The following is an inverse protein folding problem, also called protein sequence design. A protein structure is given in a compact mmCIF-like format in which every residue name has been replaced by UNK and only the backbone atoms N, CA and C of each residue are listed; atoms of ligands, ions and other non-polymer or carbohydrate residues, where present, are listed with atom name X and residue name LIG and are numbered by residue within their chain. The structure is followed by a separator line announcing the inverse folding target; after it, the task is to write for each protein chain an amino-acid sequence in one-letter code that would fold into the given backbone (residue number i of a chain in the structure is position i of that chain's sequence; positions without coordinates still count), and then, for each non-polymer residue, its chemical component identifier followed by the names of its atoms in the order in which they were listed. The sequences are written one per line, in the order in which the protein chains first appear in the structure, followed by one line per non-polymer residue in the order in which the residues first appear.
data_IF_963082481647
#
_entry.id   IF_963082481647
#
_cell.length_a   1.000
_cell.length_b   1.000
_cell.length_c   1.000
_cell.angle_alpha   90.00
_cell.angle_beta   90.00
_cell.angle_gamma   90.00
#
_symmetry.space_group_name_H-M   'P 1'
#
loop_
_entity.id
_entity.type
_entity.pdbx_description
1 polymer ?
#
# COMPACT_ATOMS: atom_id res chain seq x y z
N UNK A 1 22.81 26.97 22.30
CA UNK A 1 21.84 26.27 21.91
C UNK A 1 22.31 24.78 20.94
N UNK A 2 21.32 24.00 21.05
CA UNK A 2 22.28 22.87 20.05
C UNK A 2 21.47 22.61 19.12
N UNK A 3 22.40 21.93 17.95
CA UNK A 3 21.06 21.70 16.42
C UNK A 3 20.04 21.02 16.48
N UNK A 4 19.69 19.63 17.46
CA UNK A 4 18.42 19.83 17.53
C UNK A 4 17.44 20.64 18.20
N UNK A 5 17.59 21.44 19.24
CA UNK A 5 17.08 22.63 19.71
C UNK A 5 16.39 23.44 18.75
N UNK A 6 17.36 23.98 17.22
CA UNK A 6 17.12 24.83 16.70
C UNK A 6 16.11 24.02 15.33
N UNK A 7 16.58 22.75 15.61
CA UNK A 7 15.67 21.82 14.43
C UNK A 7 13.94 21.55 15.00
N UNK A 8 13.61 21.60 16.21
CA UNK A 8 12.42 21.82 17.15
C UNK A 8 11.60 23.32 16.60
N UNK A 9 12.96 24.34 16.90
CA UNK A 9 12.36 25.52 16.99
C UNK A 9 11.73 26.01 15.74
N UNK A 10 12.71 25.25 14.72
CA UNK A 10 12.05 25.58 13.22
C UNK A 10 11.01 24.28 12.64
N UNK A 11 11.09 23.32 13.46
CA UNK A 11 9.62 22.47 13.35
C UNK A 11 8.54 23.00 13.96
N UNK A 12 8.58 23.46 15.31
CA UNK A 12 7.50 24.18 15.73
C UNK A 12 6.90 25.54 14.69
N UNK A 13 7.72 26.42 14.30
CA UNK A 13 6.79 27.18 13.32
C UNK A 13 6.46 26.99 12.34
N UNK A 14 6.28 25.48 11.56
CA UNK A 14 5.04 24.85 10.48
C UNK A 14 3.77 24.83 11.03
N UNK A 15 3.80 24.67 12.41
CA UNK A 15 2.86 24.34 12.95
C UNK A 15 1.73 25.63 13.52
N UNK A 16 0.55 25.85 13.34
CA UNK A 16 -0.63 26.63 13.67
C UNK A 16 -0.13 27.56 14.60
N UNK A 17 -0.65 28.70 14.93
CA UNK A 17 -0.34 29.71 15.93
C UNK A 17 -0.97 29.59 17.03
N UNK A 18 -1.55 29.06 17.07
CA UNK A 18 -2.62 28.30 18.15
C UNK A 18 -1.71 26.96 18.80
N UNK A 19 -1.12 25.97 18.17
CA UNK A 19 -0.23 25.35 18.73
C UNK A 19 1.14 24.96 18.77
N UNK A 20 1.69 25.96 18.26
CA UNK A 20 3.48 26.21 17.96
C UNK A 20 4.10 26.35 19.42
N UNK A 21 3.74 26.99 20.42
CA UNK A 21 4.15 27.33 21.55
C UNK A 21 4.06 26.02 22.56
N UNK A 22 2.98 25.47 22.42
CA UNK A 22 2.38 24.29 23.51
C UNK A 22 3.60 22.96 22.37
N UNK A 23 3.89 23.23 21.23
CA UNK A 23 4.34 21.62 20.90
C UNK A 23 5.59 21.71 20.80
N UNK A 24 6.17 23.45 21.02
CA UNK A 24 7.39 23.64 21.19
C UNK A 24 7.76 23.21 22.63
N UNK A 25 7.31 23.59 23.41
CA UNK A 25 7.54 22.93 24.70
C UNK A 25 7.33 21.47 25.20
N UNK A 26 6.70 20.84 24.79
CA UNK A 26 6.40 19.41 24.30
C UNK A 26 7.89 18.39 23.74
N UNK A 27 7.97 19.30 22.94
CA UNK A 27 9.25 19.14 22.01
C UNK A 27 10.55 19.19 22.83
N UNK A 28 10.37 20.30 23.48
CA UNK A 28 11.55 20.70 23.85
C UNK A 28 11.92 19.85 25.44
N UNK A 29 10.69 19.50 26.08
CA UNK A 29 11.00 18.85 27.39
C UNK A 29 10.97 17.44 26.72
N UNK A 30 10.97 17.03 26.17
CA UNK A 30 10.91 15.40 24.96
C UNK A 30 12.70 15.37 24.61
N UNK A 31 13.05 16.73 24.39
CA UNK A 31 14.64 17.03 23.66
C UNK A 31 15.34 16.78 25.05
N UNK A 32 15.49 17.47 26.66
CA UNK A 32 15.70 17.73 27.84
C UNK A 32 15.65 16.39 28.35
N UNK A 33 14.50 15.09 28.45
CA UNK A 33 14.95 13.69 29.04
C UNK A 33 15.60 13.08 27.98
N UNK A 34 15.58 12.92 26.87
CA UNK A 34 16.54 12.08 25.28
C UNK A 34 17.44 11.32 25.78
N UNK A 35 18.48 11.62 26.78
CA UNK A 35 19.71 11.02 26.76
C UNK A 35 19.11 10.81 28.23
N UNK A 36 18.02 10.54 29.08
CA UNK A 36 18.10 9.71 30.11
C UNK A 36 17.58 8.57 29.81
N UNK A 37 17.00 8.64 28.21
CA UNK A 37 16.72 7.47 28.04
C UNK A 37 16.59 7.17 27.00
N UNK A 38 18.22 7.17 27.11
CA UNK A 38 19.40 6.28 25.44
C UNK A 38 18.80 7.06 24.52
N UNK A 39 17.83 7.64 24.08
CA UNK A 39 17.90 8.26 22.54
C UNK A 39 18.21 9.38 22.28
N UNK A 40 19.26 9.39 20.74
CA UNK A 40 19.88 9.93 20.58
C UNK A 40 18.95 11.07 20.24
N UNK A 41 19.69 12.93 20.40
CA UNK A 41 18.62 13.78 20.37
C UNK A 41 18.67 14.14 19.18
N UNK A 42 19.19 14.02 17.96
CA UNK A 42 18.79 14.12 16.94
C UNK A 42 17.64 13.44 16.15
N UNK A 43 17.13 12.47 16.87
CA UNK A 43 15.72 11.54 16.50
C UNK A 43 15.04 12.12 16.96
N UNK A 44 14.54 12.75 18.31
CA UNK A 44 13.95 13.73 18.70
C UNK A 44 13.79 14.38 18.02
N UNK A 45 14.57 15.43 17.44
CA UNK A 45 14.55 16.78 16.13
C UNK A 45 14.07 15.79 15.09
N UNK A 46 14.42 15.02 14.26
CA UNK A 46 13.87 14.90 13.40
C UNK A 46 12.47 14.16 13.38
N UNK A 47 12.07 13.93 14.43
CA UNK A 47 10.41 13.33 14.71
C UNK A 47 9.70 14.52 15.20
N UNK A 48 10.12 15.46 15.57
CA UNK A 48 9.56 16.40 15.93
C UNK A 48 9.23 17.17 13.96
N UNK A 49 10.10 17.48 13.48
CA UNK A 49 9.85 17.86 12.17
C UNK A 49 8.89 17.05 11.44
N UNK A 50 9.47 16.26 11.51
CA UNK A 50 8.00 14.90 10.64
C UNK A 50 6.43 15.00 11.08
N UNK A 51 6.48 15.16 12.42
CA UNK A 51 5.29 15.59 13.34
C UNK A 51 5.00 16.69 12.46
N UNK A 52 5.37 17.57 12.78
CA UNK A 52 4.94 19.31 12.22
C UNK A 52 4.63 18.86 10.63
N UNK A 53 5.20 18.27 9.74
CA UNK A 53 5.13 18.36 8.35
C UNK A 53 3.87 17.84 8.33
N UNK A 54 3.67 16.51 9.44
CA UNK A 54 2.10 15.91 9.24
C UNK A 54 1.26 16.79 10.00
N UNK A 55 1.49 17.31 10.86
CA UNK A 55 0.16 18.35 10.92
C UNK A 55 -0.25 19.35 10.71
N UNK A 56 1.03 19.63 9.73
CA UNK A 56 0.92 20.90 9.02
C UNK A 56 0.12 20.64 7.51
N UNK A 57 0.19 19.28 7.49
CA UNK A 57 -0.57 19.00 5.95
C UNK A 57 -2.03 19.05 6.71
N UNK A 58 -2.34 18.53 7.79
CA UNK A 58 -3.64 18.40 8.48
C UNK A 58 -4.52 19.32 8.77
N UNK A 59 -3.59 20.53 8.95
CA UNK A 59 -3.97 21.90 9.81
C UNK A 59 -4.48 22.81 8.81
N UNK A 60 -3.88 22.61 7.65
CA UNK A 60 -4.29 23.76 6.49
C UNK A 60 -5.42 23.18 5.65
N UNK A 61 -6.26 22.73 6.24
CA UNK A 61 -7.78 21.75 5.74
C UNK A 61 -8.75 23.00 5.85
N UNK A 62 -8.48 24.02 7.23
CA UNK A 62 -9.10 25.02 6.86
C UNK A 62 -8.93 26.69 6.68
N UNK A 63 -9.69 26.98 5.25
CA UNK A 63 -9.49 27.89 5.26
C UNK A 63 -7.82 28.44 4.07
N UNK A 64 -7.72 27.55 2.82
CA UNK A 64 -7.34 28.24 2.03
C UNK A 64 -8.05 27.55 0.52
N UNK A 65 -7.86 28.63 -0.35
CA UNK A 65 -8.51 28.31 -1.40
C UNK A 65 -8.47 27.05 -2.25
N UNK A 66 -9.29 26.36 -2.72
CA UNK A 66 -10.08 25.89 -3.85
C UNK A 66 -9.33 25.24 -4.98
N UNK A 67 -8.30 25.87 -5.43
CA UNK A 67 -7.35 25.69 -6.48
C UNK A 67 -6.04 24.65 -7.08
N UNK A 68 -5.70 23.61 -5.71
CA UNK A 68 -4.51 22.53 -6.04
C UNK A 68 -4.63 21.53 -5.10
N UNK A 69 -5.75 20.32 -4.90
CA UNK A 69 -5.51 19.40 -4.49
C UNK A 69 -6.47 18.57 -5.59
N UNK A 70 -5.74 18.34 -6.89
CA UNK A 70 -5.84 16.93 -7.28
C UNK A 70 -4.84 16.72 -8.00
N UNK A 71 -4.01 15.87 -7.11
CA UNK A 71 -2.70 15.29 -7.85
C UNK A 71 -2.18 14.23 -6.76
N UNK A 72 -3.68 13.11 -6.65
CA UNK A 72 -3.22 11.52 -5.93
C UNK A 72 -4.24 11.08 -6.67
N UNK A 73 -4.29 10.55 -7.88
CA UNK A 73 -4.65 9.52 -8.05
C UNK A 73 -3.50 8.95 -9.19
N UNK A 74 -1.86 9.56 -9.07
CA UNK A 74 -1.23 8.91 -9.94
C UNK A 74 0.37 9.12 -8.87
N UNK A 75 0.21 8.12 -7.64
CA UNK A 75 1.78 8.07 -6.91
C UNK A 75 1.68 6.50 -6.18
N UNK A 76 1.82 5.58 -7.15
CA UNK A 76 1.57 4.54 -6.67
C UNK A 76 3.43 4.70 -5.52
N UNK A 77 2.49 3.43 -4.46
CA UNK A 77 3.71 3.17 -3.19
C UNK A 77 4.76 4.09 -2.92
N UNK A 78 4.25 4.81 -1.70
CA UNK A 78 4.92 6.12 -1.46
C UNK A 78 4.67 6.59 -0.25
N UNK A 79 5.13 6.51 1.24
CA UNK A 79 4.82 6.95 2.24
C UNK A 79 3.27 7.43 3.04
N UNK A 80 2.94 5.76 3.84
CA UNK A 80 2.23 6.18 4.95
C UNK A 80 3.49 5.94 6.12
N UNK A 81 4.09 6.80 7.11
CA UNK A 81 4.22 7.03 8.32
C UNK A 81 3.65 7.79 9.07
N UNK A 82 2.67 7.04 10.36
CA UNK A 82 2.22 7.62 11.81
C UNK A 82 2.75 8.59 11.72
N UNK A 83 2.11 9.55 12.60
CA UNK A 83 2.23 10.88 13.66
C UNK A 83 1.46 10.11 15.09
N UNK A 84 2.37 9.88 16.13
CA UNK A 84 2.02 9.87 17.31
C UNK A 84 2.88 10.57 18.29
N UNK A 85 2.17 11.13 19.38
CA UNK A 85 3.15 11.96 20.14
C UNK A 85 4.14 11.42 20.99
N UNK A 86 5.29 11.85 21.19
CA UNK A 86 7.12 11.20 21.11
C UNK A 86 7.02 10.63 23.10
N UNK A 87 5.78 11.00 23.28
CA UNK A 87 5.98 10.28 25.10
C UNK A 87 5.15 8.87 25.03
N UNK A 88 4.28 8.29 24.16
CA UNK A 88 4.37 7.03 23.77
C UNK A 88 5.15 6.50 22.70
N UNK A 89 6.21 7.34 22.37
CA UNK A 89 7.35 6.66 21.73
C UNK A 89 8.37 6.02 22.62
N UNK A 90 8.61 6.84 23.88
CA UNK A 90 9.22 5.89 24.77
C UNK A 90 8.76 4.85 25.28
N UNK A 91 7.72 4.64 25.31
CA UNK A 91 7.12 3.61 25.91
C UNK A 91 6.47 2.12 24.57
N UNK A 92 6.15 2.80 23.47
CA UNK A 92 6.04 1.81 22.05
C UNK A 92 7.71 1.48 21.64
N UNK A 93 8.71 2.29 22.45
CA UNK A 93 9.71 1.84 21.69
C UNK A 93 10.87 0.40 22.84
N UNK A 94 9.90 1.28 24.26
CA UNK A 94 10.59 -0.25 24.94
C UNK A 94 9.80 -1.55 24.27
N UNK A 95 8.36 -1.58 24.06
CA UNK A 95 7.60 -2.38 23.20
C UNK A 95 8.15 -3.64 22.05
N UNK A 96 8.21 -2.30 20.99
CA UNK A 96 8.61 -2.97 19.78
C UNK A 96 10.19 -3.43 20.22
N UNK A 97 10.96 -3.54 20.96
CA UNK A 97 12.03 -3.87 21.67
C UNK A 97 12.00 -5.20 21.72
N UNK A 98 10.82 -5.22 22.55
CA UNK A 98 10.08 -7.07 23.42
C UNK A 98 9.36 -7.22 22.56
N UNK A 99 8.92 -7.55 21.27
CA UNK A 99 7.73 -8.30 20.16
C UNK A 99 7.31 -9.27 21.60
N UNK A 100 6.19 -9.37 21.04
CA UNK A 100 5.39 -10.60 21.82
C UNK A 100 6.01 -11.79 22.19
N UNK A 101 5.90 -12.02 23.61
CA UNK A 101 5.91 -13.51 24.08
C UNK A 101 5.41 -14.65 24.24
N UNK A 102 5.19 -15.54 24.34
CA UNK A 102 4.49 -16.44 24.85
C UNK A 102 5.38 -17.71 25.78
N UNK A 103 5.01 -18.08 26.97
CA UNK A 103 5.49 -18.82 27.53
C UNK A 103 4.82 -20.43 27.94
N UNK A 104 5.64 -21.22 26.59
CA UNK A 104 5.24 -22.62 26.90
C UNK A 104 6.14 -23.16 28.14
N UNK A 105 5.31 -24.36 28.73
CA UNK A 105 5.42 -25.32 29.51
C UNK A 105 5.99 -26.52 29.69
N UNK A 106 7.71 -26.58 28.97
CA UNK A 106 8.03 -27.91 28.30
C UNK A 106 8.09 -29.04 30.24
N UNK A 107 8.51 -30.15 29.51
CA UNK A 107 8.80 -31.16 30.57
C UNK A 107 10.40 -30.92 31.04
N UNK A 108 10.94 -30.62 30.42
CA UNK A 108 12.59 -29.52 30.94
C UNK A 108 12.13 -28.17 31.39
N UNK A 109 11.00 -27.48 31.42
CA UNK A 109 10.65 -26.43 32.02
C UNK A 109 10.02 -25.27 31.15
N UNK A 110 9.52 -24.20 31.47
CA UNK A 110 9.72 -23.04 30.64
C UNK A 110 10.22 -22.38 29.42
N UNK A 111 9.23 -22.60 28.36
CA UNK A 111 10.10 -22.09 27.26
C UNK A 111 9.62 -20.48 26.93
N UNK A 112 10.26 -19.84 26.58
CA UNK A 112 9.81 -18.36 25.73
C UNK A 112 10.15 -18.25 24.74
N UNK A 113 8.89 -18.23 23.53
CA UNK A 113 8.65 -18.48 22.28
C UNK A 113 8.81 -16.62 22.22
N UNK A 114 9.44 -16.25 21.25
CA UNK A 114 9.47 -14.42 20.62
C UNK A 114 8.87 -14.66 19.03
N UNK A 115 7.33 -13.71 19.61
CA UNK A 115 6.75 -13.76 18.10
C UNK A 115 7.10 -12.94 17.04
N UNK A 116 8.11 -11.61 17.40
CA UNK A 116 9.07 -11.41 16.60
C UNK A 116 9.63 -12.12 15.45
N UNK A 117 10.20 -13.75 15.96
CA UNK A 117 11.01 -14.11 15.10
C UNK A 117 10.27 -15.28 13.98
N UNK A 118 9.03 -15.21 14.52
CA UNK A 118 7.55 -15.79 13.35
C UNK A 118 8.54 -15.78 12.12
N UNK A 119 8.00 -16.11 11.55
CA UNK A 119 8.30 -16.47 9.90
C UNK A 119 7.31 -16.01 8.56
N UNK A 120 6.28 -16.20 9.73
CA UNK A 120 5.02 -15.92 8.49
C UNK A 120 4.41 -14.33 8.72
N UNK A 121 3.14 -14.10 8.62
CA UNK A 121 1.99 -13.39 8.85
C UNK A 121 0.53 -13.22 9.70
N UNK A 122 0.38 -12.82 10.51
CA UNK A 122 -0.32 -13.60 11.41
C UNK A 122 -2.15 -13.40 10.36
N UNK A 123 -2.24 -13.56 9.72
CA UNK A 123 -3.62 -13.22 8.85
C UNK A 123 -3.34 -14.95 8.26
N UNK A 124 -2.06 -15.23 7.70
CA UNK A 124 -2.18 -16.23 7.04
C UNK A 124 -2.44 -17.31 7.71
N UNK A 125 -2.99 -18.81 6.93
CA UNK A 125 -2.36 -20.27 7.39
C UNK A 125 -0.79 -20.71 6.89
N UNK A 126 0.06 -20.54 7.96
CA UNK A 126 1.28 -21.76 7.50
C UNK A 126 1.11 -22.81 6.80
N UNK A 127 0.29 -23.54 7.00
CA UNK A 127 -0.35 -24.33 6.12
C UNK A 127 -0.77 -24.32 4.59
N UNK A 128 -1.32 -22.79 4.50
CA UNK A 128 -2.19 -22.80 3.31
C UNK A 128 -0.76 -22.20 2.72
N UNK A 129 0.52 -21.14 3.08
CA UNK A 129 1.85 -20.64 2.64
C UNK A 129 2.33 -21.93 2.02
N UNK A 130 2.77 -23.50 3.07
CA UNK A 130 3.35 -23.96 2.18
C UNK A 130 2.55 -24.60 1.32
N UNK A 131 1.31 -24.82 1.07
CA UNK A 131 0.67 -25.68 0.28
C UNK A 131 0.36 -24.57 -0.77
N UNK A 132 0.70 -23.51 -1.21
CA UNK A 132 0.33 -22.37 -1.50
C UNK A 132 1.49 -22.50 -3.38
N UNK A 133 1.59 -21.58 -3.95
CA UNK A 133 2.09 -21.33 -5.06
C UNK A 133 3.84 -20.77 -4.42
N UNK A 134 4.51 -21.34 -4.83
CA UNK A 134 5.96 -20.06 -5.21
C UNK A 134 5.46 -18.65 -5.15
N UNK A 135 6.71 -17.52 -4.97
CA UNK A 135 7.12 -16.34 -5.15
C UNK A 135 6.97 -16.68 -6.40
N UNK A 136 7.68 -17.68 -6.98
CA UNK A 136 8.14 -17.24 -8.70
C UNK A 136 7.12 -18.08 -9.56
N UNK A 137 6.64 -19.50 -9.06
CA UNK A 137 5.44 -19.60 -9.30
C UNK A 137 4.15 -18.40 -9.52
N UNK A 138 3.93 -17.78 -8.44
CA UNK A 138 2.99 -16.61 -8.15
C UNK A 138 3.19 -15.50 -9.35
N UNK A 139 4.58 -15.30 -9.80
CA UNK A 139 5.20 -14.08 -10.49
C UNK A 139 4.79 -14.99 -11.99
N UNK A 140 4.81 -16.23 -12.42
CA UNK A 140 4.52 -16.97 -13.57
C UNK A 140 3.36 -16.85 -14.46
N UNK A 141 2.24 -17.11 -13.01
CA UNK A 141 0.79 -17.24 -13.34
C UNK A 141 0.34 -15.80 -13.33
N UNK A 142 0.61 -14.89 -12.45
CA UNK A 142 0.62 -13.24 -12.71
C UNK A 142 0.73 -13.01 -14.04
N UNK A 143 1.86 -12.97 -14.61
CA UNK A 143 2.41 -12.59 -15.92
C UNK A 143 0.90 -13.30 -17.25
N UNK A 144 1.19 -14.75 -17.43
CA UNK A 144 0.45 -15.87 -17.92
C UNK A 144 -1.07 -14.68 -17.85
N UNK A 145 -1.85 -14.42 -16.73
CA UNK A 145 -3.01 -14.07 -16.76
C UNK A 145 -3.25 -12.39 -17.56
N UNK A 146 -2.36 -11.67 -17.08
CA UNK A 146 -1.72 -10.04 -17.71
C UNK A 146 -2.14 -10.29 -19.20
N UNK A 147 -1.28 -11.24 -19.49
CA UNK A 147 -1.12 -11.52 -20.93
C UNK A 147 -2.03 -12.23 -21.93
N UNK A 148 -2.84 -13.15 -21.14
CA UNK A 148 -3.93 -13.55 -21.49
C UNK A 148 -5.42 -12.27 -21.93
N UNK A 149 -5.64 -11.44 -20.73
CA UNK A 149 -6.41 -9.97 -20.72
C UNK A 149 -6.11 -9.54 -21.93
N UNK A 150 -4.35 -8.72 -22.37
CA UNK A 150 -4.13 -8.29 -23.21
C UNK A 150 -4.42 -8.63 -24.23
N UNK A 151 -4.06 -10.12 -24.63
CA UNK A 151 -4.41 -10.71 -26.01
C UNK A 151 -5.52 -10.65 -25.84
N UNK A 152 -6.67 -11.13 -25.10
CA UNK A 152 -8.47 -10.81 -25.53
C UNK A 152 -8.68 -9.31 -25.80
N UNK A 153 -8.45 -8.38 -25.08
CA UNK A 153 -8.65 -7.25 -25.14
C UNK A 153 -8.56 -6.60 -27.13
N UNK A 154 -6.95 -6.88 -26.72
CA UNK A 154 -6.57 -6.66 -28.74
C UNK A 154 -7.45 -7.23 -29.17
N UNK A 155 -7.57 -8.76 -29.06
CA UNK A 155 -8.39 -9.42 -30.64
C UNK A 155 -9.55 -8.84 -30.13
N UNK A 156 -10.40 -8.27 -29.24
CA UNK A 156 -11.75 -7.52 -29.40
C UNK A 156 -11.76 -5.94 -29.89
N UNK A 157 -10.84 -5.18 -29.35
CA UNK A 157 -10.51 -3.86 -29.68
C UNK A 157 -9.48 -3.54 -30.67
N UNK A 158 -8.67 -3.99 -30.71
CA UNK A 158 -7.97 -3.61 -31.64
C UNK A 158 -6.65 -2.86 -30.52
N UNK A 159 -6.58 -2.87 -29.55
CA UNK A 159 -5.71 -2.33 -28.74
C UNK A 159 -4.53 -2.44 -28.75
N UNK A 160 -3.13 -1.20 -29.16
CA UNK A 160 -1.76 -1.70 -28.90
C UNK A 160 -1.48 -1.19 -27.37
N UNK A 161 -0.33 -2.22 -27.37
CA UNK A 161 0.33 -2.05 -26.16
C UNK A 161 1.53 -1.20 -25.37
N UNK A 162 1.60 -0.59 -24.94
CA UNK A 162 2.79 0.30 -24.68
C UNK A 162 4.26 -0.81 -24.60
N UNK A 163 5.15 -0.72 -24.61
CA UNK A 163 6.44 -1.29 -24.09
C UNK A 163 6.18 -1.09 -22.13
N UNK A 164 6.97 -2.69 -21.39
CA UNK A 164 6.62 -2.20 -19.98
C UNK A 164 7.13 -0.94 -19.52
N UNK A 165 7.11 0.08 -18.91
CA UNK A 165 8.23 1.11 -18.07
C UNK A 165 8.68 0.45 -16.95
N UNK A 166 10.31 1.10 -16.95
CA UNK A 166 11.04 0.58 -16.35
C UNK A 166 11.31 1.28 -14.88
N UNK A 167 10.09 2.04 -14.49
CA UNK A 167 9.48 2.70 -13.44
C UNK A 167 10.45 2.75 -12.09
N UNK A 168 10.15 1.12 -11.87
CA UNK A 168 10.75 0.54 -10.81
C UNK A 168 11.51 -0.78 -10.78
N UNK A 169 12.50 -0.42 -11.70
CA UNK A 169 13.41 -1.88 -11.82
C UNK A 169 12.25 -2.88 -12.31
N UNK A 170 13.02 -4.21 -12.42
CA UNK A 170 12.65 -5.26 -12.53
C UNK A 170 11.57 -6.00 -11.58
N UNK A 171 12.25 -5.02 -10.69
CA UNK A 171 11.38 -5.61 -8.84
C UNK A 171 10.45 -5.63 -8.94
N UNK A 172 9.40 -6.90 -8.78
CA UNK A 172 8.39 -7.13 -8.41
C UNK A 172 7.64 -7.50 -7.26
N UNK A 173 8.44 -8.06 -6.65
CA UNK A 173 8.41 -8.87 -5.65
C UNK A 173 8.68 -7.37 -4.37
N UNK A 174 7.78 -7.58 -3.08
CA UNK A 174 8.93 -6.68 -1.28
C UNK A 174 8.33 -7.38 -0.44
N UNK A 175 9.33 -7.21 0.15
CA UNK A 175 9.11 -7.72 1.51
C UNK A 175 8.06 -7.45 2.31
N UNK A 176 7.48 -8.59 2.90
CA UNK A 176 6.27 -8.86 3.97
C UNK A 176 6.79 -8.31 5.67
N UNK A 177 5.82 -7.71 6.32
CA UNK A 177 6.67 -7.85 8.01
C UNK A 177 5.56 -8.96 8.41
N UNK A 178 6.00 -9.24 9.79
CA UNK A 178 5.34 -9.76 10.55
C UNK A 178 4.45 -9.93 11.19
N UNK A 179 4.33 -8.28 11.32
CA UNK A 179 3.46 -7.60 12.11
C UNK A 179 3.48 -8.06 13.86
N UNK A 180 4.60 -8.44 14.34
CA UNK A 180 4.89 -9.11 15.60
C UNK A 180 6.19 -8.37 16.21
N UNK A 181 6.24 -6.87 15.40
CA UNK A 181 8.17 -6.42 14.94
C UNK A 181 9.25 -6.86 14.99
N UNK A 182 8.96 -7.40 13.72
CA UNK A 182 10.10 -8.37 12.92
C UNK A 182 9.90 -8.65 12.15
N UNK A 183 10.57 -8.93 10.35
CA UNK A 183 10.78 -9.38 9.08
C UNK A 183 9.55 -10.88 9.41
N UNK A 184 9.23 -10.76 7.93
CA UNK A 184 8.31 -12.00 7.63
C UNK A 184 9.41 -12.35 6.93
N UNK A 185 9.43 -14.04 6.12
CA UNK A 185 9.83 -14.72 5.16
C UNK A 185 9.01 -14.63 3.93
N UNK A 186 7.84 -13.91 3.89
CA UNK A 186 6.71 -13.71 2.68
C UNK A 186 7.06 -12.45 2.33
N UNK A 187 6.71 -12.24 0.87
CA UNK A 187 6.80 -11.43 0.07
C UNK A 187 5.24 -10.86 -0.32
N UNK A 188 4.96 -9.64 -0.67
CA UNK A 188 3.84 -9.15 -1.39
C UNK A 188 4.32 -9.44 -3.27
N UNK A 189 3.86 -9.59 -3.87
CA UNK A 189 4.04 -9.97 -5.41
C UNK A 189 3.02 -8.50 -5.87
N UNK A 190 3.92 -7.54 -6.74
CA UNK A 190 3.31 -6.50 -7.62
C UNK A 190 3.27 -6.86 -9.33
N UNK A 191 3.03 -7.49 -9.82
CA UNK A 191 3.47 -7.42 -11.45
C UNK A 191 2.13 -6.89 -12.32
N UNK A 192 3.17 -5.58 -12.85
CA UNK A 192 2.13 -4.26 -13.98
C UNK A 192 1.80 -5.25 -14.83
N UNK A 193 0.98 -5.34 -15.61
CA UNK A 193 0.55 -5.24 -17.34
C UNK A 193 1.20 -4.19 -18.05
N UNK A 194 1.22 -4.18 -19.01
CA UNK A 194 1.25 -3.16 -20.09
C UNK A 194 0.32 -2.36 -19.88
N UNK A 195 0.36 -0.96 -20.24
CA UNK A 195 -0.80 0.23 -20.74
C UNK A 195 -1.21 -0.14 -21.97
N UNK A 196 -2.33 -0.46 -21.93
CA UNK A 196 -2.85 0.25 -23.77
C UNK A 196 -2.32 1.66 -24.10
N UNK A 197 -2.57 1.69 -25.56
CA UNK A 197 -2.11 3.13 -26.02
C UNK A 197 -3.76 3.95 -26.37
N UNK A 198 -4.34 3.11 -25.76
CA UNK A 198 -6.16 3.51 -25.93
C UNK A 198 -6.93 2.83 -25.73
N UNK A 199 -7.97 3.33 -25.17
CA UNK A 199 -9.18 3.33 -24.83
C UNK A 199 -10.30 3.29 -25.35
N UNK A 200 -11.57 1.89 -25.28
CA UNK A 200 -12.51 1.83 -25.84
C UNK A 200 -13.31 2.93 -25.90
N UNK A 201 -14.02 3.49 -26.82
CA UNK A 201 -14.65 4.83 -26.69
C UNK A 201 -16.06 5.00 -26.45
N UNK A 202 -16.63 3.86 -26.46
CA UNK A 202 -18.11 3.96 -26.08
C UNK A 202 -18.00 3.61 -24.72
N UNK A 203 -19.13 3.88 -23.80
CA UNK A 203 -19.72 3.16 -22.49
C UNK A 203 -19.95 1.19 -22.96
N UNK A 204 -20.69 0.77 -23.94
CA UNK A 204 -20.85 -0.37 -23.97
C UNK A 204 -19.75 -1.01 -24.68
N UNK A 205 -18.92 -0.77 -24.97
CA UNK A 205 -17.08 -1.03 -25.51
C UNK A 205 -16.51 -1.48 -24.28
N UNK A 206 -16.70 -0.10 -23.23
CA UNK A 206 -15.91 -0.19 -21.87
C UNK A 206 -16.85 -1.75 -20.68
N UNK A 207 -17.60 -1.41 -21.03
CA UNK A 207 -18.75 -2.69 -20.00
C UNK A 207 -18.22 -3.91 -20.86
N UNK A 208 -17.81 -3.96 -22.28
CA UNK A 208 -17.13 -5.51 -22.67
C UNK A 208 -15.78 -5.28 -22.29
N UNK A 209 -14.81 -4.57 -22.46
CA UNK A 209 -14.05 -5.17 -22.14
C UNK A 209 -14.10 -5.20 -20.27
N UNK A 210 -14.93 -4.59 -19.54
CA UNK A 210 -14.65 -5.18 -18.48
C UNK A 210 -15.49 -6.69 -17.58
N UNK A 211 -16.61 -7.30 -18.96
CA UNK A 211 -16.97 -8.52 -19.14
C UNK A 211 -15.62 -9.83 -19.81
N UNK A 212 -14.83 -8.79 -20.57
CA UNK A 212 -13.67 -9.66 -21.24
C UNK A 212 -12.62 -10.15 -19.78
N UNK A 213 -12.14 -8.78 -18.99
CA UNK A 213 -11.25 -9.19 -18.22
C UNK A 213 -12.13 -10.00 -17.00
N UNK A 214 -13.21 -9.30 -16.22
CA UNK A 214 -13.93 -10.43 -15.44
C UNK A 214 -13.64 -12.48 -15.74
N UNK A 215 -14.49 -12.12 -16.85
CA UNK A 215 -14.13 -13.80 -17.66
C UNK A 215 -12.87 -14.70 -17.79
N UNK A 216 -12.19 -14.07 -17.43
CA UNK A 216 -10.64 -14.32 -17.87
C UNK A 216 -10.27 -14.78 -16.33
N UNK A 217 -10.53 -13.37 -15.33
CA UNK A 217 -9.97 -13.74 -13.97
C UNK A 217 -10.95 -14.90 -13.23
N UNK A 218 -12.49 -15.35 -13.74
CA UNK A 218 -13.26 -16.10 -13.24
C UNK A 218 -12.58 -17.85 -13.58
N UNK A 219 -12.03 -17.58 -14.49
CA UNK A 219 -11.91 -19.16 -15.31
C UNK A 219 -10.32 -19.40 -14.40
N UNK A 220 -9.53 -18.13 -13.99
CA UNK A 220 -8.78 -18.62 -13.20
C UNK A 220 -8.87 -18.34 -11.36
N UNK A 221 -10.11 -18.74 -11.18
CA UNK A 221 -10.87 -18.83 -9.81
C UNK A 221 -10.58 -17.22 -9.15
N UNK A 222 -11.03 -16.46 -9.76
CA UNK A 222 -10.95 -15.05 -9.06
C UNK A 222 -12.44 -14.33 -8.96
N UNK A 223 -12.99 -14.06 -8.07
CA UNK A 223 -14.25 -13.78 -7.69
C UNK A 223 -14.82 -12.80 -8.31
N UNK A 224 -16.00 -12.31 -8.28
CA UNK A 224 -16.96 -11.31 -9.18
C UNK A 224 -16.29 -10.23 -9.32
N UNK A 225 -15.95 -8.88 -10.16
CA UNK A 225 -15.40 -7.80 -10.64
C UNK A 225 -16.52 -6.67 -9.96
N UNK A 226 -15.62 -5.94 -8.52
CA UNK A 226 -16.23 -4.94 -8.15
C UNK A 226 -15.30 -3.33 -8.59
N UNK A 227 -16.56 -2.56 -8.72
CA UNK A 227 -16.10 -1.31 -9.01
C UNK A 227 -15.78 -0.19 -7.89
N UNK A 228 -15.01 0.25 -7.84
CA UNK A 228 -14.63 1.29 -6.59
C UNK A 228 -15.67 2.14 -6.31
N UNK A 229 -16.37 2.80 -7.63
CA UNK A 229 -17.69 3.35 -7.74
C UNK A 229 -18.88 2.79 -6.65
N UNK A 230 -18.79 1.45 -6.93
CA UNK A 230 -19.64 0.73 -5.87
C UNK A 230 -19.51 0.73 -4.39
N UNK A 231 -17.89 1.50 -4.32
CA UNK A 231 -18.45 1.47 -2.46
C UNK A 231 -19.27 2.84 -2.06
N UNK A 232 -19.98 2.09 -0.98
CA UNK A 232 -20.87 2.47 0.12
C UNK A 232 -20.21 3.99 0.56
N UNK A 233 -18.97 4.22 1.03
CA UNK A 233 -17.89 5.24 1.67
C UNK A 233 -17.83 6.30 0.90
N UNK A 234 -18.42 6.68 -0.32
CA UNK A 234 -18.17 7.69 -1.16
C UNK A 234 -18.85 8.55 -1.43
N UNK A 235 -19.17 9.82 -1.08
CA UNK A 235 -20.15 10.74 -1.63
C UNK A 235 -20.06 11.04 -3.15
N UNK A 236 -21.22 11.53 -3.41
CA UNK A 236 -21.01 11.97 -4.96
C UNK A 236 -20.31 13.27 -5.02
N UNK A 237 -19.76 14.16 -4.52
CA UNK A 237 -18.63 14.60 -4.29
C UNK A 237 -17.63 13.98 -4.66
N UNK A 238 -17.25 13.20 -3.50
CA UNK A 238 -15.87 12.35 -4.06
C UNK A 238 -15.47 11.51 -5.13
N UNK A 239 -16.74 10.82 -5.23
CA UNK A 239 -17.04 10.36 -6.67
C UNK A 239 -16.79 11.19 -7.91
N UNK A 240 -17.54 12.23 -8.02
CA UNK A 240 -16.41 13.14 -8.92
C UNK A 240 -15.12 13.60 -8.96
N UNK A 241 -14.95 13.58 -7.50
CA UNK A 241 -13.36 14.21 -7.18
C UNK A 241 -12.71 12.79 -7.82
N UNK A 242 -13.28 11.84 -7.37
CA UNK A 242 -11.93 10.11 -7.71
C UNK A 242 -12.03 10.33 -9.39
N UNK A 243 -13.23 10.34 -9.82
CA UNK A 243 -13.51 9.07 -10.97
C UNK A 243 -14.13 10.10 -12.11
N UNK A 244 -14.40 11.80 -11.74
CA UNK A 244 -15.10 12.66 -12.73
C UNK A 244 -16.01 12.16 -13.07
N UNK A 245 -17.05 11.28 -12.97
CA UNK A 245 -18.34 11.38 -12.93
C UNK A 245 -19.11 10.17 -11.59
N UNK A 246 -20.65 10.50 -11.45
CA UNK A 246 -20.65 9.63 -9.85
C UNK A 246 -21.23 8.38 -10.53
N UNK A 247 -21.41 7.96 -12.00
CA UNK A 247 -21.45 6.65 -12.22
C UNK A 247 -20.08 6.29 -13.32
N UNK A 248 -20.17 5.05 -13.37
CA UNK A 248 -19.01 4.49 -14.26
C UNK A 248 -19.29 5.12 -16.18
N UNK A 249 -20.43 5.14 -16.07
CA UNK A 249 -20.37 5.74 -17.67
C UNK A 249 -20.08 6.76 -18.04
N UNK A 250 -20.52 7.78 -16.62
CA UNK A 250 -20.10 9.52 -16.74
C UNK A 250 -18.16 9.01 -16.65
N UNK A 251 -17.57 8.98 -16.04
CA UNK A 251 -16.78 8.91 -15.51
C UNK A 251 -15.39 9.26 -16.23
N UNK A 252 -14.08 9.46 -16.16
CA UNK A 252 -12.84 9.88 -16.85
C UNK A 252 -11.71 8.81 -16.54
N UNK A 253 -12.51 8.14 -14.91
CA UNK A 253 -11.70 6.88 -14.56
C UNK A 253 -12.77 6.02 -13.86
N UNK A 254 -12.28 4.46 -15.09
CA UNK A 254 -13.04 3.49 -14.76
C UNK A 254 -11.81 2.46 -13.84
N UNK A 255 -11.90 2.06 -12.26
CA UNK A 255 -11.36 1.12 -11.73
C UNK A 255 -11.76 -0.05 -11.14
N UNK A 256 -11.41 -0.96 -10.30
CA UNK A 256 -11.64 -1.99 -10.00
C UNK A 256 -11.08 -2.78 -9.70
N UNK A 257 -11.37 -3.58 -8.24
CA UNK A 257 -11.05 -4.92 -8.07
C UNK A 257 -11.07 -6.36 -8.35
N UNK A 258 -10.27 -7.72 -8.56
CA UNK A 258 -11.06 -8.70 -8.08
C UNK A 258 -10.13 -9.35 -7.65
N UNK A 259 -11.02 -10.51 -6.31
CA UNK A 259 -10.19 -11.01 -5.36
C UNK A 259 -9.74 -12.07 -5.99
N UNK A 260 -8.51 -12.65 -6.21
CA UNK A 260 -8.17 -14.38 -6.14
C UNK A 260 -8.32 -15.10 -5.07
N UNK A 261 -7.53 -16.79 -5.55
CA UNK A 261 -7.39 -17.63 -4.21
C UNK A 261 -5.92 -17.08 -3.01
N UNK A 262 -6.14 -17.46 -2.27
CA UNK A 262 -4.86 -17.04 -1.59
C UNK A 262 -4.30 -16.07 -1.12
N UNK A 263 -4.68 -14.82 -1.31
CA UNK A 263 -4.39 -13.86 -1.07
C UNK A 263 -3.88 -12.94 -2.39
N UNK A 264 -4.33 -13.27 -3.88
CA UNK A 264 -4.44 -12.86 -4.97
C UNK A 264 -5.28 -12.06 -5.49
N UNK A 265 -4.78 -11.13 -6.09
CA UNK A 265 -5.72 -10.22 -6.42
C UNK A 265 -5.74 -9.06 -7.88
N UNK A 266 -6.58 -8.99 -8.85
CA UNK A 266 -6.32 -8.67 -9.71
C UNK A 266 -6.45 -7.06 -9.88
N UNK A 267 -6.12 -5.26 -10.33
CA UNK A 267 -6.72 -4.44 -9.94
C UNK A 267 -6.57 -4.37 -11.61
N UNK A 268 -7.66 -3.35 -12.11
CA UNK A 268 -7.59 -2.67 -13.11
C UNK A 268 -7.46 -0.86 -13.08
N UNK A 269 -7.78 -0.79 -14.31
CA UNK A 269 -8.37 0.76 -14.74
C UNK A 269 -8.15 1.14 -15.94
N UNK A 270 -9.15 2.02 -16.43
CA UNK A 270 -9.69 2.61 -17.70
C UNK A 270 -9.68 3.78 -17.78
N UNK A 271 -8.59 4.51 -18.28
CA UNK A 271 -8.66 6.19 -18.15
C UNK A 271 -9.08 6.48 -19.78
N UNK A 272 -10.48 7.54 -19.98
CA UNK A 272 -10.48 8.13 -20.69
C UNK A 272 -11.02 9.88 -20.14
N UNK A 273 -9.94 10.69 -21.04
CA UNK A 273 -10.09 11.58 -21.18
C UNK A 273 -10.85 12.47 -21.82
N UNK A 274 -11.45 11.80 -22.84
CA UNK A 274 -12.86 12.77 -23.56
C UNK A 274 -13.70 13.24 -22.76
N UNK A 275 -14.06 12.28 -21.61
CA UNK A 275 -14.94 13.04 -20.36
C UNK A 275 -14.19 13.89 -19.49
N UNK A 276 -13.31 14.40 -19.60
CA UNK A 276 -12.93 15.10 -18.63
C UNK A 276 -12.96 16.91 -19.28
N UNK A 277 -14.13 17.15 -18.41
CA UNK A 277 -14.98 18.45 -18.78
C UNK A 277 -14.33 19.65 -17.58
N UNK A 278 -13.51 19.68 -16.99
CA UNK A 278 -12.78 20.53 -16.63
C UNK A 278 -11.14 20.99 -16.62
N UNK A 279 -10.34 19.81 -17.10
CA UNK A 279 -9.20 19.74 -17.60
C UNK A 279 -8.29 19.06 -16.53
N UNK A 280 -9.27 18.76 -15.30
CA UNK A 280 -8.47 18.04 -14.02
C UNK A 280 -7.20 16.93 -14.49
N UNK A 281 -8.18 16.04 -15.22
CA UNK A 281 -7.50 14.77 -15.50
C UNK A 281 -6.51 14.69 -16.40
N UNK A 282 -6.70 15.61 -17.38
CA UNK A 282 -5.46 15.84 -18.19
C UNK A 282 -4.33 16.97 -17.53
N UNK A 283 -4.62 17.19 -16.29
CA UNK A 283 -3.65 17.72 -15.78
C UNK A 283 -2.75 17.16 -15.12
N UNK A 284 -3.19 16.02 -14.26
CA UNK A 284 -2.96 14.38 -13.55
C UNK A 284 -2.14 13.88 -14.44
N UNK A 285 -2.96 13.25 -15.35
CA UNK A 285 -2.58 12.53 -16.55
C UNK A 285 -0.92 12.81 -17.05
N UNK A 286 -0.91 14.28 -17.37
CA UNK A 286 0.08 15.12 -17.67
C UNK A 286 1.41 14.90 -16.96
N UNK A 287 1.20 15.22 -15.72
CA UNK A 287 2.08 15.01 -14.45
C UNK A 287 2.52 13.31 -14.55
N UNK A 288 1.68 12.74 -14.45
CA UNK A 288 1.82 11.05 -14.14
C UNK A 288 2.59 10.20 -15.67
N UNK A 289 2.30 11.35 -16.46
CA UNK A 289 3.25 10.83 -17.85
C UNK A 289 4.68 11.02 -17.59
N UNK A 290 5.41 11.89 -16.88
CA UNK A 290 6.53 12.03 -16.36
C UNK A 290 7.24 10.46 -15.67
N UNK A 291 6.04 9.83 -15.37
CA UNK A 291 6.44 8.20 -14.26
C UNK A 291 6.16 7.35 -15.19
N UNK A 292 5.90 7.58 -16.41
CA UNK A 292 5.46 6.40 -17.73
C UNK A 292 3.68 5.99 -17.62
N UNK A 293 3.13 6.50 -16.96
CA UNK A 293 1.95 6.31 -17.01
C UNK A 293 1.27 6.78 -18.76
N UNK A 294 0.49 6.63 -19.49
CA UNK A 294 0.11 6.68 -20.23
C UNK A 294 -1.64 7.43 -20.22
N UNK A 295 -1.98 8.43 -21.21
CA UNK A 295 -3.42 8.98 -20.98
C UNK A 295 -3.97 8.38 -21.49
N UNK A 296 -5.65 7.98 -21.66
CA UNK A 296 -6.71 7.36 -22.34
C UNK A 296 -6.22 5.88 -22.42
N UNK A 297 -6.24 4.98 -21.35
CA UNK A 297 -5.06 3.36 -21.62
C UNK A 297 -5.84 2.49 -20.68
N UNK A 298 -5.74 1.29 -20.90
CA UNK A 298 -6.04 0.47 -20.01
C UNK A 298 -4.97 0.08 -19.13
N UNK A 299 -5.51 -0.33 -17.97
CA UNK A 299 -3.92 -1.03 -16.99
C UNK A 299 -4.40 -1.79 -16.53
N UNK A 300 -3.83 -3.45 -16.62
CA UNK A 300 -4.11 -4.38 -15.25
C UNK A 300 -3.03 -4.71 -14.48
N UNK A 301 -3.21 -4.79 -13.32
CA UNK A 301 -2.14 -5.25 -12.02
C UNK A 301 -2.72 -6.25 -11.49
N UNK A 302 -1.53 -7.79 -11.60
CA UNK A 302 -1.77 -8.60 -10.73
C UNK A 302 -1.26 -8.50 -9.81
N UNK A 303 -1.56 -8.89 -8.03
CA UNK A 303 -0.78 -9.09 -7.05
C UNK A 303 -1.22 -10.21 -6.10
N UNK A 304 -0.25 -10.39 -5.23
CA UNK A 304 -0.32 -11.42 -4.59
C UNK A 304 0.36 -11.22 -3.16
N UNK A 305 -0.05 -11.30 -1.81
CA UNK A 305 0.36 -11.68 -0.23
C UNK A 305 0.53 -13.06 0.05
N UNK A 306 1.79 -12.49 0.49
CA UNK A 306 1.85 -13.84 1.53
C UNK A 306 2.92 -14.77 0.69
N UNK A 307 3.26 -14.64 -0.48
CA UNK A 307 4.30 -15.88 -1.38
C UNK A 307 5.93 -15.87 -0.84
N UNK A 308 6.00 -17.00 -0.53
CA UNK A 308 7.15 -17.99 0.01
C UNK A 308 8.16 -18.29 -1.61
N UNK A 309 9.13 -17.23 -1.32
CA UNK A 309 10.37 -18.07 -1.99
C UNK A 309 10.33 -19.90 -2.25
N UNK A 310 10.45 -20.06 -3.49
CA UNK A 310 10.46 -21.42 -3.49
C UNK A 310 11.57 -22.03 -2.67
N UNK A 311 12.60 -21.56 -2.80
CA UNK A 311 14.27 -21.70 -1.84
C UNK A 311 14.36 -21.56 -0.58
N UNK A 312 13.37 -20.62 0.09
CA UNK A 312 13.47 -20.53 1.36
C UNK A 312 11.90 -21.34 2.03
N UNK A 313 11.62 -22.48 1.39
CA UNK A 313 10.67 -23.12 2.14
C UNK A 313 11.31 -24.41 3.52
N UNK A 314 12.21 -25.04 3.28
CA UNK A 314 12.94 -25.66 4.05
C UNK A 314 13.16 -25.04 5.42
N UNK A 315 13.61 -23.72 5.16
CA UNK A 315 13.43 -22.96 6.20
C UNK A 315 12.56 -22.20 6.82
N UNK A 316 11.93 -21.53 5.98
CA UNK A 316 10.29 -21.04 6.75
C UNK A 316 9.78 -22.64 7.52
N UNK A 317 9.47 -23.27 7.10
CA UNK A 317 9.17 -24.93 8.22
C UNK A 317 10.15 -25.01 9.10
N UNK A 318 11.77 -24.93 9.42
CA UNK A 318 12.33 -24.57 10.95
C UNK A 318 12.48 -23.42 11.43
N UNK A 319 11.98 -22.56 10.78
CA UNK A 319 11.55 -21.41 11.58
C UNK A 319 10.49 -21.60 12.60
N UNK A 320 9.23 -22.16 11.92
CA UNK A 320 7.62 -22.32 11.76
C UNK A 320 7.63 -23.52 13.42
N UNK A 321 8.79 -24.19 13.26
CA UNK A 321 8.64 -25.20 14.11
C UNK A 321 8.06 -24.80 15.64
N UNK A 322 9.17 -23.66 16.06
CA UNK A 322 8.12 -23.07 17.59
C UNK A 322 7.17 -23.20 18.24
N UNK A 323 6.49 -22.59 16.90
CA UNK A 323 5.33 -21.85 17.07
C UNK A 323 3.92 -22.86 16.44
N UNK A 324 4.11 -24.06 16.28
CA UNK A 324 3.13 -24.95 15.97
C UNK A 324 2.69 -25.28 17.50
N UNK A 325 1.16 -25.75 17.09
CA UNK A 325 0.31 -25.70 18.23
C UNK A 325 0.15 -24.76 19.47
N UNK A 326 0.76 -23.27 19.35
CA UNK A 326 0.61 -22.21 20.07
C UNK A 326 -0.37 -21.17 19.37
N UNK A 327 -1.07 -20.68 20.16
CA UNK A 327 -2.19 -19.94 20.00
C UNK A 327 -1.37 -18.53 19.54
N UNK A 328 -1.73 -17.61 18.28
CA UNK A 328 -1.31 -16.57 17.94
C UNK A 328 -1.91 -15.26 18.84
N UNK A 329 -0.58 -14.63 19.29
CA UNK A 329 -0.95 -13.16 19.97
C UNK A 329 -1.82 -12.53 19.21
N UNK A 330 -2.47 -11.42 19.36
CA UNK A 330 -2.76 -9.87 18.40
C UNK A 330 -1.37 -9.62 17.94
N UNK A 331 -1.79 -9.22 16.74
CA UNK A 331 -0.06 -8.56 16.11
C UNK A 331 -0.13 -7.05 17.14
N UNK A 332 0.72 -6.09 16.78
CA UNK A 332 1.14 -4.96 17.66
C UNK A 332 0.60 -3.89 16.59
N UNK A 333 0.81 -4.03 14.80
CA UNK A 333 0.05 -3.09 14.34
C UNK A 333 -1.42 -3.96 13.76
N UNK A 334 -2.81 -3.50 13.50
CA UNK A 334 -3.78 -3.64 12.68
C UNK A 334 -4.70 -2.34 12.77
#
# INVERSE_FOLDING_TARGET
MSGSETLIRIAAAFLPRSRREIRREEWLADLAGAEELGIPRRQVALGALQAALSEGVSSRRGTFTRRRIFAIVAIGVGAVVVGAPAAAIAVMLVSDARGVVTVEATDDGDREVFWRDYPGIPELDPEEILSGPTLEEGEAEGRALLEEIETALTAEFGLEWAAPSTGNGDQVAFPAENFYGGPSMLSTLNVSGRQSTSVPATWAEKERALEIIASIAARHGFTELTLDHDSDNMTAADLKQAFGGVTPEESVIISGMVEGPKGQWLMFTMQDLSLDRDGRFTEDAEASAEYGSLPNSISVMYGANGLLPGADRAEFERRLAPYVGLDRPTPLES
#
